data_IF_793706158117
#
_entry.id   IF_793706158117
#
_cell.length_a   1.000
_cell.length_b   1.000
_cell.length_c   1.000
_cell.angle_alpha   90.00
_cell.angle_beta   90.00
_cell.angle_gamma   90.00
#
_symmetry.space_group_name_H-M   'P 1'
#
loop_
_entity.id
_entity.type
_entity.pdbx_description
1 polymer ?
#
# COMPACT_ATOMS: atom_id res chain seq x y z
N UNK A 1 5.37 -3.45 -11.37
CA UNK A 1 4.83 -2.95 -10.83
C UNK A 1 5.84 -1.71 -9.91
N UNK A 2 5.92 -0.40 -10.12
CA UNK A 2 6.25 0.83 -9.41
C UNK A 2 6.51 0.86 -8.04
N UNK A 3 7.49 0.87 -7.57
CA UNK A 3 7.71 1.25 -6.00
C UNK A 3 8.16 0.10 -5.32
N UNK A 4 8.04 -1.15 -5.96
CA UNK A 4 7.93 -2.80 -5.06
C UNK A 4 9.46 -2.68 -5.50
N UNK A 5 10.22 -3.02 -4.68
CA UNK A 5 11.95 -3.63 -4.48
C UNK A 5 12.06 -4.40 -3.51
N UNK A 6 13.63 -4.83 -3.42
CA UNK A 6 14.30 -5.54 -2.75
C UNK A 6 15.19 -4.71 -1.89
N UNK A 7 15.79 -5.39 -0.71
CA UNK A 7 17.14 -4.79 0.03
C UNK A 7 18.48 -5.58 -1.01
N UNK A 8 19.31 -5.62 -1.37
CA UNK A 8 20.12 -5.45 -2.27
C UNK A 8 21.39 -6.34 -1.45
N UNK A 9 21.17 -8.27 -1.27
CA UNK A 9 21.97 -8.81 -0.73
C UNK A 9 21.41 -9.80 0.34
N UNK A 10 19.89 -9.02 1.09
CA UNK A 10 19.68 -10.06 1.83
C UNK A 10 18.49 -10.06 0.86
N UNK A 11 17.99 -9.76 -0.02
CA UNK A 11 16.53 -10.26 -1.03
C UNK A 11 15.05 -10.00 -0.09
N UNK A 12 15.41 -9.39 0.95
CA UNK A 12 14.45 -8.70 1.74
C UNK A 12 13.08 -7.88 0.56
N UNK A 13 12.05 -8.32 0.60
CA UNK A 13 10.94 -7.67 -0.07
C UNK A 13 10.52 -6.47 0.42
N UNK A 14 10.74 -5.15 -0.18
CA UNK A 14 10.51 -3.84 0.53
C UNK A 14 9.27 -2.94 -0.61
N UNK A 15 8.74 -2.27 0.07
CA UNK A 15 8.02 -1.21 -0.46
C UNK A 15 8.89 0.43 -0.33
N UNK A 16 9.12 0.47 -1.44
CA UNK A 16 9.90 2.44 -1.32
C UNK A 16 9.01 3.33 -1.27
N UNK A 17 8.27 3.97 0.25
CA UNK A 17 7.91 5.21 0.28
C UNK A 17 8.25 6.33 -0.27
N UNK A 18 9.45 6.68 0.13
CA UNK A 18 10.34 7.87 -0.49
C UNK A 18 11.55 7.39 -1.07
N UNK A 19 12.12 7.81 -1.95
CA UNK A 19 12.88 7.29 -3.01
C UNK A 19 14.42 8.63 -2.54
N UNK A 20 14.04 9.39 -2.28
CA UNK A 20 15.03 10.61 -1.94
C UNK A 20 14.40 11.36 -0.50
N UNK A 21 14.65 11.72 0.29
CA UNK A 21 15.07 12.33 1.41
C UNK A 21 15.35 14.14 1.56
N UNK A 22 14.46 15.32 1.88
CA UNK A 22 15.36 16.13 1.66
C UNK A 22 16.10 16.55 2.55
N UNK A 23 17.53 16.97 2.33
CA UNK A 23 18.68 16.97 2.91
C UNK A 23 19.48 16.17 2.99
N UNK A 24 18.82 14.30 2.14
CA UNK A 24 19.61 13.50 2.61
C UNK A 24 19.48 12.42 1.49
N UNK A 25 19.70 13.25 0.17
CA UNK A 25 19.30 12.34 -1.15
C UNK A 25 19.95 11.13 -1.52
N UNK A 26 21.24 10.25 -0.66
CA UNK A 26 21.61 8.99 -0.33
C UNK A 26 20.73 8.10 0.12
N UNK A 27 19.87 8.62 0.86
CA UNK A 27 18.94 8.11 1.97
C UNK A 27 17.89 7.85 1.31
N UNK A 28 17.10 6.61 1.43
CA UNK A 28 15.09 6.38 1.17
C UNK A 28 14.57 5.62 2.49
N UNK A 29 13.39 5.66 2.28
CA UNK A 29 12.49 5.50 3.33
C UNK A 29 11.73 4.21 2.81
N UNK A 30 12.00 2.47 3.48
CA UNK A 30 11.82 1.88 2.84
C UNK A 30 10.44 0.89 3.80
N UNK A 31 9.47 0.33 3.43
CA UNK A 31 8.69 -0.56 4.40
C UNK A 31 8.72 -2.07 3.94
N UNK A 32 9.32 -3.04 5.14
CA UNK A 32 9.53 -4.07 4.82
C UNK A 32 8.03 -4.90 4.53
N UNK A 33 8.07 -5.86 3.88
CA UNK A 33 6.82 -5.88 3.51
C UNK A 33 6.57 -7.34 4.33
N UNK A 34 7.14 -8.26 4.79
CA UNK A 34 7.34 -9.13 5.78
C UNK A 34 7.23 -8.95 6.79
N UNK A 35 7.34 -7.59 8.07
CA UNK A 35 7.29 -7.15 8.77
C UNK A 35 5.85 -6.42 9.00
N UNK A 36 4.77 -6.45 8.04
CA UNK A 36 3.58 -5.98 8.16
C UNK A 36 2.54 -6.72 8.74
N UNK A 37 1.76 -6.70 9.17
CA UNK A 37 0.61 -7.31 9.80
C UNK A 37 -0.38 -7.69 8.46
N UNK A 38 -1.38 -8.76 8.34
CA UNK A 38 -2.02 -9.42 7.23
C UNK A 38 -2.96 -8.12 7.11
N UNK A 39 -3.50 -7.15 7.68
CA UNK A 39 -4.35 -6.26 7.61
C UNK A 39 -3.48 -5.40 7.09
N UNK A 40 -2.08 -4.88 7.28
CA UNK A 40 -1.69 -4.08 6.66
C UNK A 40 -1.44 -3.73 5.57
N UNK A 41 -0.82 -5.01 5.34
CA UNK A 41 -0.25 -5.17 3.56
C UNK A 41 -1.24 -5.29 3.14
N UNK A 42 -2.56 -5.88 2.89
CA UNK A 42 -3.90 -5.86 2.29
C UNK A 42 -4.11 -4.10 1.60
N UNK A 43 -4.46 -3.71 2.94
CA UNK A 43 -4.33 -1.93 2.51
C UNK A 43 -3.16 -1.03 1.49
N UNK A 44 -1.73 -1.62 1.93
CA UNK A 44 -0.81 -0.88 1.29
C UNK A 44 -0.53 -1.42 0.23
N UNK A 45 -0.81 -3.00 -0.23
CA UNK A 45 -0.80 -3.68 -1.84
C UNK A 45 -2.16 -3.31 -1.90
N UNK A 46 -3.08 -2.80 -1.69
CA UNK A 46 -4.28 -2.09 -2.67
C UNK A 46 -4.22 -0.62 -3.02
N UNK A 47 -3.65 -0.07 -2.11
CA UNK A 47 -2.94 1.15 -2.41
C UNK A 47 -1.97 1.39 -3.94
N UNK A 48 -0.77 0.50 -3.31
CA UNK A 48 0.16 0.18 -4.33
C UNK A 48 -0.19 -0.26 -5.99
N UNK A 49 -1.56 -1.30 -5.82
CA UNK A 49 -1.64 -1.48 -7.12
C UNK A 49 -2.86 -0.63 -7.54
N UNK A 50 -3.47 0.49 -6.67
CA UNK A 50 -4.26 1.45 -7.47
C UNK A 50 -3.56 2.05 -8.42
N UNK A 51 -4.60 2.42 -9.79
CA UNK A 51 -3.84 3.98 -10.47
C UNK A 51 -2.94 4.97 -10.30
N UNK A 52 -3.51 5.69 -8.62
CA UNK A 52 -3.08 6.72 -7.86
C UNK A 52 -1.20 6.22 -7.60
N UNK A 53 -1.53 5.16 -6.85
CA UNK A 53 -0.33 4.35 -6.58
C UNK A 53 0.84 4.59 -7.55
N UNK A 54 0.19 3.90 -8.66
CA UNK A 54 1.18 3.47 -9.96
C UNK A 54 1.71 4.90 -10.22
N UNK A 55 1.19 5.79 -10.48
CA UNK A 55 1.29 7.19 -11.41
C UNK A 55 2.19 8.12 -10.23
N UNK A 56 1.61 7.90 -8.86
CA UNK A 56 2.50 8.64 -7.91
C UNK A 56 3.84 8.94 -8.28
N UNK A 57 4.76 10.13 -8.33
CA UNK A 57 6.11 9.94 -8.04
C UNK A 57 6.49 9.02 -6.79
N UNK A 58 6.13 9.47 -5.85
CA UNK A 58 6.83 8.82 -4.50
C UNK A 58 5.43 8.49 -3.81
N UNK A 59 5.31 6.90 -3.28
CA UNK A 59 4.54 5.53 -2.31
C UNK A 59 3.80 6.95 -1.38
N UNK A 60 4.61 7.61 -0.61
CA UNK A 60 4.43 7.72 0.28
C UNK A 60 3.22 9.36 0.40
N UNK A 61 3.39 9.78 -0.61
CA UNK A 61 2.51 11.02 -0.91
C UNK A 61 0.83 10.15 -1.33
N UNK A 62 0.81 8.95 -1.67
CA UNK A 62 -0.78 7.97 -1.42
C UNK A 62 -1.38 7.72 -0.19
N UNK A 63 0.52 7.18 0.56
CA UNK A 63 -0.20 6.79 2.49
C UNK A 63 0.01 8.33 3.12
N UNK A 64 0.09 9.31 2.61
CA UNK A 64 -0.49 10.48 3.22
C UNK A 64 -1.29 11.32 3.09
N UNK A 65 -2.54 10.49 1.91
CA UNK A 65 -3.57 11.04 1.72
C UNK A 65 -4.53 9.69 2.28
N UNK A 66 -4.20 8.65 2.12
CA UNK A 66 -4.89 7.74 2.83
C UNK A 66 -5.47 7.33 4.17
N UNK A 67 -6.45 7.15 4.82
CA UNK A 67 -6.70 7.01 6.28
C UNK A 67 -6.56 5.57 6.80
N UNK A 68 -5.58 5.19 7.80
CA UNK A 68 -5.67 3.45 8.25
C UNK A 68 -7.45 3.61 8.79
N UNK A 69 -8.06 2.14 8.20
CA UNK A 69 -9.33 1.91 8.83
C UNK A 69 -8.93 1.05 9.94
N UNK A 70 -9.29 1.83 11.05
CA UNK A 70 -8.95 1.17 12.33
C UNK A 70 -9.97 0.57 12.70
N UNK A 71 -10.23 -0.41 12.70
CA UNK A 71 -11.36 -1.50 13.18
C UNK A 71 -10.93 -2.50 14.71
N UNK A 72 -10.41 -2.04 15.13
CA UNK A 72 -9.97 -1.99 16.64
C UNK A 72 -9.89 -0.69 17.93
N UNK A 73 -10.15 -1.26 18.91
CA UNK A 73 -11.13 -0.01 20.06
C UNK A 73 -9.83 0.24 20.86
N UNK A 74 -8.72 -0.47 20.45
CA UNK A 74 -7.11 0.00 21.23
C UNK A 74 -6.65 0.87 20.38
N UNK A 75 -6.96 1.45 19.19
CA UNK A 75 -6.42 2.58 19.00
C UNK A 75 -7.25 3.99 19.28
N UNK A 76 -5.96 4.82 20.04
CA UNK A 76 -6.84 5.87 20.09
C UNK A 76 -6.94 6.76 18.74
N UNK A 77 -8.68 6.95 18.34
CA UNK A 77 -8.80 8.07 17.65
C UNK A 77 -8.52 9.56 17.45
N UNK A 78 -7.44 9.93 16.87
CA UNK A 78 -7.70 10.83 16.93
C UNK A 78 -8.21 11.62 16.12
N UNK A 79 -8.78 12.61 16.84
CA UNK A 79 -10.02 13.69 16.16
C UNK A 79 -9.46 14.69 15.88
N UNK A 80 -8.84 14.81 14.24
CA UNK A 80 -8.97 15.90 14.33
C UNK A 80 -9.98 17.03 14.23
N UNK A 81 -9.37 17.94 15.01
CA UNK A 81 -10.64 18.83 16.07
C UNK A 81 -10.50 20.10 14.77
N UNK A 82 -10.27 19.82 14.02
CA UNK A 82 -10.59 21.41 13.05
C UNK A 82 -11.54 20.71 11.53
N UNK A 83 -10.56 19.67 11.39
CA UNK A 83 -11.73 18.74 9.94
C UNK A 83 -12.95 17.79 10.53
N UNK A 84 -13.01 17.58 11.92
CA UNK A 84 -13.62 16.37 12.53
C UNK A 84 -13.53 15.02 11.59
N UNK A 85 -12.70 14.72 10.99
CA UNK A 85 -12.10 13.51 10.45
C UNK A 85 -11.82 12.75 11.41
N UNK A 86 -12.31 11.59 11.33
CA UNK A 86 -11.47 10.31 12.51
C UNK A 86 -10.61 9.82 11.80
N UNK A 87 -9.07 9.67 12.46
CA UNK A 87 -8.17 8.27 12.15
C UNK A 87 -7.15 8.93 11.68
N UNK A 88 -5.96 8.33 11.75
CA UNK A 88 -4.50 8.89 11.27
C UNK A 88 -4.20 8.67 9.44
N UNK A 89 -3.74 8.75 9.15
CA UNK A 89 -3.00 8.35 7.49
C UNK A 89 -2.14 7.80 7.67
N UNK A 90 -2.45 6.50 6.58
CA UNK A 90 -1.38 5.16 6.46
C UNK A 90 -0.14 5.66 6.94
N UNK A 91 0.55 6.97 6.41
CA UNK A 91 1.87 7.05 6.68
C UNK A 91 2.51 7.18 7.81
N UNK A 92 1.40 8.00 8.20
CA UNK A 92 1.58 8.47 10.06
C UNK A 92 1.26 7.07 10.96
N UNK A 93 0.38 6.27 10.37
CA UNK A 93 0.62 5.17 11.12
C UNK A 93 1.84 4.17 11.04
N UNK A 94 2.32 3.87 9.67
CA UNK A 94 3.72 3.42 9.59
C UNK A 94 4.99 3.70 10.75
N UNK A 95 4.80 5.32 10.88
CA UNK A 95 5.67 6.09 11.02
C UNK A 95 5.37 5.91 12.58
N UNK A 96 4.60 5.88 13.29
CA UNK A 96 3.74 5.91 14.74
C UNK A 96 5.02 4.36 15.47
N UNK A 97 4.42 3.10 13.99
CA UNK A 97 4.48 2.06 14.81
C UNK A 97 6.09 1.43 14.11
N UNK A 98 6.85 2.32 13.57
CA UNK A 98 8.82 2.11 13.48
C UNK A 98 8.81 1.12 12.03
N UNK A 99 7.80 1.33 11.41
CA UNK A 99 7.62 0.41 10.26
C UNK A 99 8.35 1.22 8.58
N UNK A 100 8.75 2.24 8.65
CA UNK A 100 9.14 2.60 8.20
C UNK A 100 10.75 2.78 8.15
N UNK A 101 11.76 2.26 7.31
CA UNK A 101 12.99 2.05 7.41
C UNK A 101 13.82 3.32 6.28
N UNK A 102 14.77 3.76 7.49
CA UNK A 102 15.53 4.31 6.74
C UNK A 102 16.54 3.11 5.86
N UNK A 103 17.23 3.46 4.58
CA UNK A 103 18.26 2.44 3.97
C UNK A 103 18.81 3.61 2.69
N UNK A 104 20.13 3.23 2.70
CA UNK A 104 20.98 3.77 1.37
C UNK A 104 20.10 3.63 0.42
N UNK A 105 20.23 4.68 -0.53
CA UNK A 105 19.69 4.07 -2.28
C UNK A 105 20.62 3.40 -2.30
N UNK A 106 21.81 2.87 -2.49
CA UNK A 106 22.48 1.73 -3.00
C UNK A 106 21.71 0.53 -2.32
N UNK A 107 21.40 0.48 -1.55
CA UNK A 107 20.42 -1.00 -0.78
C UNK A 107 19.85 -0.98 -1.42
N UNK A 108 18.69 -0.18 -2.05
CA UNK A 108 17.26 -0.89 -2.37
C UNK A 108 17.96 -0.52 -3.78
N UNK A 109 17.12 -2.07 -4.64
CA UNK A 109 17.03 -2.56 -5.89
C UNK A 109 15.27 -2.60 -6.17
N UNK A 110 15.38 -2.09 -7.58
CA UNK A 110 13.59 -1.44 -7.50
C UNK A 110 13.63 -2.64 -8.95
N UNK A 111 12.25 -3.07 -8.99
CA UNK A 111 12.33 -3.88 -10.56
C UNK A 111 10.83 -3.40 -11.00
N UNK A 112 11.08 -2.64 -11.62
CA UNK A 112 9.86 -2.12 -12.63
C UNK A 112 9.20 -3.15 -14.16
N UNK A 113 7.94 -3.39 -13.86
CA UNK A 113 7.43 -4.92 -14.97
C UNK A 113 8.26 -5.85 -15.52
N UNK A 114 9.02 -6.46 -14.61
CA UNK A 114 10.02 -7.86 -15.61
C UNK A 114 11.00 -6.71 -15.93
N UNK A 115 11.17 -6.06 -15.81
CA UNK A 115 12.82 -4.97 -16.27
C UNK A 115 13.86 -5.81 -15.21
N UNK A 116 15.04 -5.48 -15.44
CA UNK A 116 16.28 -5.63 -14.78
C UNK A 116 16.05 -4.77 -13.49
N UNK A 117 16.77 -5.35 -12.57
CA UNK A 117 16.36 -4.91 -10.99
C UNK A 117 17.45 -3.46 -11.13
N UNK A 118 16.74 -2.31 -10.59
CA UNK A 118 17.80 -1.25 -10.80
C UNK A 118 17.83 -0.05 -9.42
N UNK A 119 19.22 0.14 -9.17
CA UNK A 119 19.95 0.55 -7.90
C UNK A 119 19.21 1.76 -7.43
N UNK A 120 18.12 2.03 -6.41
CA UNK A 120 17.14 3.72 -6.19
C UNK A 120 18.14 5.00 -6.72
N UNK A 121 19.03 4.84 -6.06
CA UNK A 121 20.19 6.07 -6.78
C UNK A 121 20.63 5.61 -7.79
N UNK A 122 21.11 4.70 -8.63
CA UNK A 122 20.87 5.25 -10.35
C UNK A 122 19.33 5.61 -10.74
N UNK A 123 18.05 4.99 -10.67
CA UNK A 123 17.07 5.77 -10.63
C UNK A 123 17.16 6.95 -10.39
N UNK A 124 17.15 7.59 -9.41
CA UNK A 124 17.26 9.06 -9.25
C UNK A 124 18.29 9.78 -9.47
N UNK A 125 19.24 9.51 -10.26
CA UNK A 125 19.89 9.67 -11.19
C UNK A 125 19.26 10.04 -12.46
N UNK A 126 18.97 9.05 -13.37
CA UNK A 126 18.58 8.97 -14.40
C UNK A 126 16.89 9.94 -14.63
N UNK A 127 16.55 10.03 -13.06
CA UNK A 127 15.19 11.10 -13.44
C UNK A 127 15.42 12.76 -13.16
N UNK A 128 16.74 12.99 -12.20
CA UNK A 128 17.61 14.15 -12.36
C UNK A 128 18.02 14.51 -13.51
N UNK A 129 18.65 13.78 -14.32
CA UNK A 129 19.26 13.97 -15.55
C UNK A 129 17.85 14.30 -16.55
N UNK A 130 16.93 13.52 -16.54
CA UNK A 130 15.49 13.82 -17.51
C UNK A 130 14.91 14.96 -17.02
N UNK A 131 14.82 15.46 -15.94
CA UNK A 131 14.34 16.60 -15.47
C UNK A 131 15.00 17.97 -15.75
N UNK A 132 16.26 17.59 -15.66
CA UNK A 132 17.75 18.63 -15.82
C UNK A 132 17.45 19.39 -14.42
N UNK A 133 17.14 18.61 -13.25
CA UNK A 133 17.14 19.25 -11.75
C UNK A 133 18.03 18.29 -11.28
N UNK A 134 18.95 18.97 -9.83
CA UNK A 134 19.86 18.08 -8.94
C UNK A 134 18.83 16.74 -8.25
N UNK A 135 19.63 16.13 -7.81
CA UNK A 135 19.24 15.07 -7.35
C UNK A 135 18.57 15.17 -5.91
N UNK A 136 18.88 16.78 -5.32
CA UNK A 136 18.20 16.83 -3.84
C UNK A 136 16.79 17.83 -3.89
N UNK A 137 16.81 18.03 -5.43
CA UNK A 137 15.43 19.10 -5.38
C UNK A 137 14.10 17.71 -5.78
N UNK A 138 14.51 16.24 -5.98
CA UNK A 138 13.85 15.13 -5.78
C UNK A 138 13.01 14.85 -5.27
N UNK A 139 13.84 15.35 -4.47
CA UNK A 139 12.91 14.88 -2.45
C UNK A 139 11.42 16.45 -2.51
N UNK A 140 11.69 17.55 -3.13
CA UNK A 140 10.79 18.63 -2.97
C UNK A 140 9.60 17.89 -4.02
N UNK A 141 10.24 17.60 -5.26
CA UNK A 141 9.00 17.54 -6.05
C UNK A 141 7.33 17.53 -5.83
N UNK A 142 6.74 18.68 -6.34
CA UNK A 142 5.33 18.71 -6.03
C UNK A 142 4.51 17.23 -6.70
N UNK A 143 3.43 17.15 -5.56
CA UNK A 143 2.89 15.90 -6.02
C UNK A 143 2.04 15.65 -7.23
N UNK A 144 2.57 15.68 -8.11
CA UNK A 144 1.39 16.21 -9.63
C UNK A 144 0.76 15.40 -9.51
N UNK A 145 0.25 14.07 -8.79
CA UNK A 145 -1.24 13.31 -8.60
C UNK A 145 -2.26 14.67 -8.31
N UNK A 146 -3.31 14.11 -9.04
CA UNK A 146 -4.66 15.37 -8.80
C UNK A 146 -5.32 15.38 -7.31
N UNK A 147 -5.05 16.38 -6.77
CA UNK A 147 -5.29 16.23 -5.69
C UNK A 147 -6.62 16.47 -5.47
N UNK A 148 -7.25 14.86 -5.15
CA UNK A 148 -8.68 15.13 -4.79
C UNK A 148 -9.02 13.07 -5.13
N UNK A 149 -8.88 12.39 -4.43
CA UNK A 149 -10.16 11.18 -4.34
C UNK A 149 -11.53 11.13 -5.03
N UNK A 150 -11.74 11.51 -5.73
CA UNK A 150 -13.44 11.56 -6.00
C UNK A 150 -14.07 10.62 -5.20
N UNK A 151 -14.83 11.09 -4.69
CA UNK A 151 -15.37 10.03 -4.07
C UNK A 151 -15.78 8.47 -4.66
N UNK A 152 -15.72 8.74 -5.87
CA UNK A 152 -15.86 7.59 -6.99
C UNK A 152 -14.51 6.87 -7.10
N UNK A 153 -13.20 7.42 -7.10
CA UNK A 153 -12.11 6.06 -6.46
C UNK A 153 -11.94 6.03 -5.63
N UNK A 154 -12.54 6.12 -3.99
CA UNK A 154 -12.23 6.21 -2.95
C UNK A 154 -13.31 4.68 -3.11
N UNK A 155 -14.78 4.38 -3.62
CA UNK A 155 -15.56 4.09 -3.97
C UNK A 155 -14.94 2.33 -4.47
N UNK A 156 -14.47 2.76 -5.53
CA UNK A 156 -13.81 1.73 -6.61
C UNK A 156 -12.81 1.06 -5.75
N UNK A 157 -11.97 1.92 -5.06
CA UNK A 157 -10.39 1.25 -3.82
C UNK A 157 -11.11 0.31 -2.93
N UNK A 158 -12.47 0.62 -2.51
CA UNK A 158 -13.24 0.15 -1.11
C UNK A 158 -13.85 -1.47 -1.99
N UNK A 159 -14.34 -1.21 -3.10
CA UNK A 159 -14.81 -2.51 -3.80
C UNK A 159 -13.39 -3.47 -4.08
N UNK A 160 -12.78 -2.81 -5.06
CA UNK A 160 -11.52 -3.56 -5.07
C UNK A 160 -10.95 -4.56 -4.34
N UNK A 161 -10.86 -3.52 -3.05
CA UNK A 161 -10.23 -4.34 -1.43
C UNK A 161 -11.21 -5.56 -1.18
N UNK A 162 -12.91 -4.86 -1.38
CA UNK A 162 -13.93 -5.99 -1.03
C UNK A 162 -13.84 -7.40 -1.61
N UNK A 163 -13.83 -7.52 -3.22
CA UNK A 163 -13.53 -8.39 -4.04
C UNK A 163 -12.20 -9.18 -3.51
N UNK A 164 -10.90 -8.43 -3.15
CA UNK A 164 -9.62 -8.99 -2.70
C UNK A 164 -9.78 -10.00 -1.52
N UNK A 165 -10.15 -9.58 -0.59
CA UNK A 165 -10.87 -9.80 0.79
C UNK A 165 -11.49 -11.06 0.50
N UNK A 166 -12.74 -11.19 -0.27
CA UNK A 166 -13.89 -12.31 -0.69
C UNK A 166 -12.70 -13.69 -1.46
N UNK A 167 -12.11 -13.10 -2.58
CA UNK A 167 -10.90 -14.02 -3.12
C UNK A 167 -10.12 -14.73 -1.56
N UNK A 168 -9.77 -14.11 -0.83
CA UNK A 168 -9.04 -15.15 0.37
C UNK A 168 -9.72 -15.55 1.01
N UNK A 169 -11.08 -15.01 1.48
CA UNK A 169 -11.99 -16.25 2.46
C UNK A 169 -11.81 -16.99 1.49
N UNK A 170 -12.51 -17.19 0.15
CA UNK A 170 -12.68 -18.30 -0.07
C UNK A 170 -11.64 -19.36 -0.54
N UNK A 171 -10.41 -18.96 -0.29
CA UNK A 171 -9.26 -19.76 -0.49
C UNK A 171 -9.36 -20.53 0.96
N UNK A 172 -9.49 -19.49 2.13
CA UNK A 172 -9.44 -19.76 3.18
C UNK A 172 -10.53 -20.79 3.75
N UNK A 173 -11.77 -21.15 3.29
CA UNK A 173 -12.56 -21.52 3.19
C UNK A 173 -12.26 -23.14 2.66
N UNK A 174 -11.83 -22.81 1.28
CA UNK A 174 -11.91 -24.20 0.73
C UNK A 174 -10.89 -25.40 1.91
N UNK A 175 -10.13 -24.57 1.92
CA UNK A 175 -8.53 -25.27 2.43
C UNK A 175 -8.97 -25.63 4.02
N UNK A 176 -9.90 -24.62 4.87
CA UNK A 176 -10.44 -25.77 5.51
C UNK A 176 -11.00 -26.43 5.56
N UNK A 177 -12.78 -26.64 4.82
CA UNK A 177 -13.12 -27.80 3.87
C UNK A 177 -12.13 -28.92 3.18
N UNK A 178 -10.90 -29.03 3.20
CA UNK A 178 -9.42 -30.19 2.83
C UNK A 178 -9.32 -30.71 3.45
N UNK A 179 -9.56 -29.76 5.15
CA UNK A 179 -8.87 -30.27 6.44
C UNK A 179 -9.71 -30.70 6.95
N UNK A 180 -11.08 -30.36 6.83
CA UNK A 180 -12.34 -31.20 7.65
C UNK A 180 -13.38 -30.39 7.00
N UNK A 181 -13.96 -31.49 6.28
CA UNK A 181 -15.17 -31.66 5.31
C UNK A 181 -16.16 -31.65 6.07
N UNK A 182 -16.61 -32.09 7.11
CA UNK A 182 -17.68 -32.06 7.90
C UNK A 182 -18.08 -30.05 7.91
N UNK A 183 -17.08 -29.54 7.98
CA UNK A 183 -17.61 -28.15 8.09
C UNK A 183 -18.14 -27.50 6.63
N UNK A 184 -18.08 -28.43 5.58
CA UNK A 184 -19.02 -27.66 4.42
C UNK A 184 -20.54 -27.32 4.37
N UNK A 185 -21.02 -26.32 4.44
CA UNK A 185 -22.35 -25.67 4.57
C UNK A 185 -22.93 -27.23 3.72
N UNK A 186 -24.13 -27.31 3.82
CA UNK A 186 -24.84 -28.68 2.98
C UNK A 186 -25.79 -27.47 2.82
N UNK A 187 -26.14 -28.00 1.15
CA UNK A 187 -26.80 -27.17 0.33
C UNK A 187 -28.38 -27.33 0.83
N UNK A 188 -28.92 -25.83 1.62
CA UNK A 188 -30.14 -26.00 2.22
C UNK A 188 -31.08 -26.02 1.06
N UNK A 189 -32.42 -26.27 1.44
CA UNK A 189 -33.00 -26.76 0.31
C UNK A 189 -34.27 -25.66 -0.01
N UNK A 190 -33.75 -25.41 -1.29
CA UNK A 190 -34.93 -24.15 -1.73
C UNK A 190 -36.28 -23.61 -1.07
N UNK A 191 -36.19 -22.70 -0.40
CA UNK A 191 -37.68 -22.15 0.51
C UNK A 191 -38.50 -22.13 -0.56
N UNK A 192 -39.82 -22.90 -0.73
CA UNK A 192 -41.02 -22.57 -1.10
C UNK A 192 -41.29 -21.43 -1.47
N UNK A 193 -41.59 -20.60 -2.54
CA UNK A 193 -42.21 -19.28 -2.23
C UNK A 193 -44.14 -19.35 -2.39
N UNK A 194 -44.06 -19.10 -1.34
CA UNK A 194 -45.50 -19.64 -1.10
C UNK A 194 -46.57 -18.75 -2.03
N UNK A 195 -46.93 -18.26 -3.03
CA UNK A 195 -47.88 -17.54 -3.68
C UNK A 195 -49.17 -17.14 -2.63
N UNK A 196 -49.23 -16.33 -2.62
CA UNK A 196 -50.87 -15.61 -1.81
C UNK A 196 -51.54 -15.39 -2.68
N UNK A 197 -52.76 -15.94 -2.98
CA UNK A 197 -53.77 -15.25 -4.05
C UNK A 197 -54.24 -14.17 -3.09
#
# INVERSE_FOLDING_TARGET
MKHVGRIAGLGTKVIVAYRTLPGDPMSCLVIDRDAMLPFEQDIIEGLLESPEGQDSFEFAHILGRHRMPLEDSNNPVIQDQATGVTGVTVLEYLHGANKLIKQPTDNVEVTEDNANPVLVSKLNEMIAEQKQIKIDDLAIQPDTTPQGTSSKNEAKLMLARAERLEKKMNILKERAYELDPDLKPKKGRPKKVTEEA
#
